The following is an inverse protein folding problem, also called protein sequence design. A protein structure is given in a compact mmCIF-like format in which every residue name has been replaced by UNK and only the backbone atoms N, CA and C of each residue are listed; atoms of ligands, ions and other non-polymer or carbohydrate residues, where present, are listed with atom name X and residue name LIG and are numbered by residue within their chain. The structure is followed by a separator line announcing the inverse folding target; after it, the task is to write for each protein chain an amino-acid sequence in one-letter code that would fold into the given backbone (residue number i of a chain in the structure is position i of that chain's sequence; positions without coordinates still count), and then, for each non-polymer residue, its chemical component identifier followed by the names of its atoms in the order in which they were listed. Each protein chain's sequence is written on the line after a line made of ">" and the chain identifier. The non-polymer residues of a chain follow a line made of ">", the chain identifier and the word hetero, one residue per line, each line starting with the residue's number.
data_IF_844869745007
#
_entry.id   IF_844869745007
#
_cell.length_a   1.000
_cell.length_b   1.000
_cell.length_c   1.000
_cell.angle_alpha   90.00
_cell.angle_beta   90.00
_cell.angle_gamma   90.00
#
_symmetry.space_group_name_H-M   'P 1'
#
loop_
_entity.id
_entity.type
_entity.pdbx_description
1 polymer ?
#
# COMPACT_ATOMS: atom_id res chain seq x y z
N UNK A 1 -28.79 4.01 10.90
CA UNK A 1 -27.02 4.56 10.84
C UNK A 1 -26.24 3.47 10.04
N UNK A 2 -26.55 2.44 10.05
CA UNK A 2 -25.81 0.96 9.49
C UNK A 2 -25.54 1.14 8.28
N UNK A 3 -26.13 1.92 7.06
CA UNK A 3 -25.79 1.98 5.67
C UNK A 3 -25.44 3.11 5.32
N UNK A 4 -24.64 4.01 6.54
CA UNK A 4 -23.88 5.41 5.43
C UNK A 4 -22.69 4.16 6.06
N UNK A 5 -22.09 3.96 7.07
CA UNK A 5 -20.83 3.13 7.36
C UNK A 5 -20.50 1.88 6.36
N UNK A 6 -21.76 1.43 6.10
CA UNK A 6 -21.54 0.48 4.90
C UNK A 6 -20.78 1.10 3.74
N UNK A 7 -21.70 2.54 3.62
CA UNK A 7 -21.41 3.12 2.10
C UNK A 7 -20.74 3.57 2.00
N UNK A 8 -19.50 4.35 3.07
CA UNK A 8 -18.33 4.81 3.37
C UNK A 8 -17.23 3.85 3.39
N UNK A 9 -17.37 2.98 4.24
CA UNK A 9 -16.20 1.42 3.89
C UNK A 9 -16.10 1.14 2.58
N UNK A 10 -17.04 0.98 1.61
CA UNK A 10 -16.86 0.66 0.26
C UNK A 10 -16.26 1.76 -0.67
N UNK A 11 -16.52 2.88 -0.42
CA UNK A 11 -16.30 4.17 -1.23
C UNK A 11 -14.50 4.20 -0.62
N UNK A 12 -14.38 4.39 0.34
CA UNK A 12 -12.95 4.19 0.70
C UNK A 12 -12.18 3.47 0.21
N UNK A 13 -13.07 2.06 0.04
CA UNK A 13 -11.63 1.08 -0.13
C UNK A 13 -11.45 1.16 -1.89
N UNK A 14 -12.86 1.44 -2.54
CA UNK A 14 -12.33 1.22 -3.95
C UNK A 14 -11.89 2.77 -4.40
N UNK A 15 -11.34 3.93 -3.80
CA UNK A 15 -10.79 5.21 -3.54
C UNK A 15 -9.29 5.13 -3.25
N UNK A 16 -9.92 3.78 -2.61
CA UNK A 16 -8.03 3.57 -1.75
C UNK A 16 -7.36 2.81 -2.93
N UNK A 17 -8.16 1.83 -3.54
CA UNK A 17 -7.48 0.76 -4.73
C UNK A 17 -6.87 1.97 -5.65
N UNK A 18 -7.65 2.63 -5.88
CA UNK A 18 -7.10 3.73 -7.36
C UNK A 18 -5.98 4.37 -6.94
N UNK A 19 -5.99 5.32 -5.81
CA UNK A 19 -5.51 5.85 -5.35
C UNK A 19 -4.16 5.61 -4.52
N UNK A 20 -3.69 4.07 -4.04
CA UNK A 20 -2.66 3.46 -4.03
C UNK A 20 -1.99 2.84 -4.74
N UNK A 21 -2.86 1.96 -6.32
CA UNK A 21 -2.65 1.36 -7.24
C UNK A 21 -2.08 2.41 -8.42
N UNK A 22 -3.14 2.57 -8.64
CA UNK A 22 -3.37 3.30 -10.00
C UNK A 22 -2.91 4.71 -10.32
N UNK A 23 -3.06 5.36 -9.74
CA UNK A 23 -2.75 6.71 -9.75
C UNK A 23 -1.26 7.06 -9.56
N UNK A 24 -0.25 6.24 -8.77
CA UNK A 24 1.16 6.13 -8.96
C UNK A 24 1.29 5.26 -9.98
N UNK A 25 0.87 4.14 -10.22
CA UNK A 25 1.22 3.54 -11.68
C UNK A 25 1.21 4.04 -12.60
N UNK A 26 0.59 5.26 -12.71
CA UNK A 26 0.12 5.95 -13.74
C UNK A 26 1.16 7.59 -13.58
N UNK A 27 1.40 7.54 -12.78
CA UNK A 27 2.60 9.01 -12.27
C UNK A 27 3.88 7.88 -12.58
N UNK A 28 4.67 7.11 -12.17
CA UNK A 28 5.21 5.97 -12.40
C UNK A 28 5.85 6.51 -14.08
N UNK A 29 4.82 5.80 -14.64
CA UNK A 29 5.24 5.62 -16.66
C UNK A 29 5.13 7.28 -17.11
N UNK A 30 4.44 7.95 -16.32
CA UNK A 30 4.51 9.55 -17.02
C UNK A 30 6.10 9.84 -16.55
N UNK A 31 6.77 9.42 -15.20
CA UNK A 31 7.93 10.38 -14.71
C UNK A 31 8.97 9.34 -15.39
N UNK A 32 8.99 8.53 -16.11
CA UNK A 32 9.97 7.52 -16.42
C UNK A 32 10.02 8.27 -18.43
N UNK A 33 8.91 8.42 -19.04
CA UNK A 33 8.25 8.60 -19.97
C UNK A 33 9.18 11.00 -20.22
N UNK A 34 9.14 11.53 -18.94
CA UNK A 34 9.54 12.33 -18.85
C UNK A 34 10.90 12.76 -18.41
N UNK A 35 11.12 11.25 -18.09
CA UNK A 35 12.80 11.77 -17.13
C UNK A 35 13.23 12.07 -16.21
N UNK A 36 12.23 11.99 -15.81
CA UNK A 36 11.96 12.71 -14.19
C UNK A 36 13.04 11.62 -12.98
N UNK A 37 14.10 12.08 -13.16
CA UNK A 37 14.62 11.32 -11.66
C UNK A 37 14.52 11.36 -10.93
N UNK A 38 14.00 12.18 -10.03
CA UNK A 38 13.37 12.79 -8.56
C UNK A 38 11.73 12.44 -8.21
N UNK A 39 11.00 11.98 -9.16
CA UNK A 39 9.75 11.35 -8.94
C UNK A 39 9.96 10.15 -9.15
N UNK A 40 10.68 9.36 -10.26
CA UNK A 40 10.82 8.41 -10.31
C UNK A 40 11.57 7.43 -9.10
N UNK A 41 12.11 7.92 -8.24
CA UNK A 41 13.01 7.48 -7.11
C UNK A 41 12.26 7.12 -6.34
N UNK A 42 11.63 8.51 -6.68
CA UNK A 42 10.28 8.65 -5.18
C UNK A 42 9.21 7.48 -5.51
N UNK A 43 8.71 7.09 -6.61
CA UNK A 43 7.97 6.32 -6.63
C UNK A 43 8.20 4.74 -6.53
N UNK A 44 10.02 4.25 -6.61
CA UNK A 44 10.52 3.16 -6.60
C UNK A 44 10.62 2.96 -5.31
N UNK A 45 10.58 4.05 -4.28
CA UNK A 45 10.82 3.98 -2.89
C UNK A 45 9.41 3.45 -2.48
N UNK A 46 8.01 4.19 -2.98
CA UNK A 46 6.60 3.83 -3.03
C UNK A 46 6.41 2.71 -3.00
N UNK A 47 6.81 2.23 -3.97
CA UNK A 47 5.87 0.22 -4.49
C UNK A 47 7.06 0.03 -3.96
N UNK A 48 8.52 -0.10 -3.34
CA UNK A 48 9.22 -1.27 -2.23
C UNK A 48 8.28 -0.98 -0.88
N UNK A 49 7.74 0.05 -0.39
CA UNK A 49 6.97 -0.22 1.02
C UNK A 49 5.32 -0.67 0.94
N UNK A 50 5.24 -0.47 -0.43
CA UNK A 50 3.66 -1.05 -0.60
C UNK A 50 3.40 -2.60 -1.06
N UNK A 51 4.69 -3.14 -1.09
CA UNK A 51 3.86 -4.69 -1.21
C UNK A 51 3.84 -5.18 0.17
N UNK A 52 3.92 -4.45 1.27
CA UNK A 52 3.61 -4.63 2.98
C UNK A 52 2.20 -4.62 2.77
N UNK A 53 1.22 -3.47 1.97
CA UNK A 53 0.17 -3.37 1.35
C UNK A 53 -0.87 -4.82 0.87
N UNK A 54 0.04 -5.13 -0.13
CA UNK A 54 -0.76 -6.51 -0.56
C UNK A 54 -0.47 -7.75 0.03
N UNK A 55 0.91 -7.87 1.15
CA UNK A 55 0.64 -8.91 1.56
C UNK A 55 -0.40 -8.77 2.92
N UNK A 56 -0.77 -7.53 3.20
CA UNK A 56 -1.64 -7.30 3.97
C UNK A 56 -3.15 -7.55 3.99
N UNK A 57 -3.11 -7.52 2.51
CA UNK A 57 -4.65 -7.82 1.80
C UNK A 57 -4.64 -9.15 1.43
N UNK A 58 -3.78 -10.17 0.99
CA UNK A 58 -3.63 -11.31 1.06
C UNK A 58 -3.85 -12.47 2.19
N UNK A 59 -3.21 -11.50 3.62
CA UNK A 59 -3.36 -12.22 4.71
C UNK A 59 -5.06 -11.81 5.86
N UNK A 60 -5.38 -10.82 4.76
CA UNK A 60 -7.12 -10.28 4.99
C UNK A 60 -7.90 -11.44 4.41
N UNK A 61 -7.58 -11.96 3.11
CA UNK A 61 -8.28 -12.88 2.71
C UNK A 61 -8.34 -14.51 3.39
N UNK A 62 -7.00 -14.61 4.15
CA UNK A 62 -6.44 -15.81 4.70
C UNK A 62 -7.06 -15.91 5.91
N UNK A 63 -8.36 -14.97 6.56
CA UNK A 63 -8.61 -14.92 7.75
C UNK A 63 -7.84 -14.61 8.96
N UNK A 64 -6.68 -14.04 8.72
CA UNK A 64 -5.65 -13.40 9.57
C UNK A 64 -6.18 -12.37 10.64
N UNK A 65 -6.16 -12.56 11.92
CA UNK A 65 -6.50 -11.90 12.74
C UNK A 65 -6.00 -10.21 12.56
N UNK A 66 -4.95 -10.45 13.07
CA UNK A 66 -4.00 -9.12 12.44
C UNK A 66 -3.62 -8.09 11.18
N UNK A 67 -4.21 -9.09 10.31
CA UNK A 67 -4.31 -8.24 9.53
C UNK A 67 -4.47 -7.08 8.74
N UNK A 68 -5.64 -6.82 9.46
CA UNK A 68 -6.26 -5.21 9.63
C UNK A 68 -5.12 -4.49 10.38
N UNK A 69 -4.11 -4.62 11.34
CA UNK A 69 -3.05 -3.64 11.49
C UNK A 69 -2.53 -3.81 10.92
N UNK A 70 -1.59 -4.84 10.29
CA UNK A 70 -0.60 -4.73 9.33
C UNK A 70 -1.18 -3.69 7.96
N UNK A 71 -2.12 -3.64 7.81
CA UNK A 71 -3.31 -3.20 6.63
C UNK A 71 -2.98 -1.03 7.02
N UNK A 72 -2.99 -1.04 8.10
CA UNK A 72 -2.82 0.14 8.47
C UNK A 72 -1.63 0.48 8.63
N UNK A 73 -0.69 -0.35 9.27
CA UNK A 73 0.52 0.57 9.42
C UNK A 73 0.97 0.34 8.04
N UNK A 74 1.10 -0.39 6.82
CA UNK A 74 1.34 -0.44 5.53
C UNK A 74 0.84 1.08 5.02
N UNK A 75 -0.37 1.40 5.17
CA UNK A 75 -1.04 2.25 4.79
C UNK A 75 -0.21 3.98 5.52
N UNK A 76 0.04 3.94 6.60
CA UNK A 76 0.84 4.53 7.36
C UNK A 76 2.23 5.05 6.91
N UNK A 77 2.82 3.82 6.55
CA UNK A 77 4.46 3.62 6.55
C UNK A 77 4.28 4.16 4.94
N UNK A 78 3.20 4.04 4.19
CA UNK A 78 3.20 4.73 2.51
C UNK A 78 3.38 5.63 2.34
N UNK A 79 2.57 6.55 3.43
CA UNK A 79 2.12 7.96 3.17
C UNK A 79 3.70 8.60 4.16
N UNK A 80 4.33 7.99 5.15
CA UNK A 80 5.73 8.81 5.72
C UNK A 80 6.56 8.02 4.97
N UNK A 81 6.92 7.48 3.88
CA UNK A 81 7.47 6.91 3.07
C UNK A 81 7.52 8.76 1.98
N UNK A 82 6.56 8.69 1.50
CA UNK A 82 6.11 9.91 0.69
C UNK A 82 6.51 11.31 1.24
N UNK A 83 6.60 11.41 2.39
CA UNK A 83 6.23 12.71 3.04
C UNK A 83 7.79 12.87 3.40
N UNK A 84 8.63 11.95 3.77
CA UNK A 84 10.05 11.88 4.77
C UNK A 84 10.98 12.21 3.92
N UNK A 85 10.87 12.13 2.50
CA UNK A 85 11.99 12.33 1.43
C UNK A 85 12.44 13.63 1.52
N UNK A 86 13.43 14.61 2.60
CA UNK A 86 13.54 15.72 2.49
C UNK A 86 14.08 16.05 0.86
N UNK A 87 14.72 15.31 0.36
CA UNK A 87 15.71 15.79 -0.71
C UNK A 87 15.17 15.63 -1.78
N UNK A 88 13.99 15.18 -2.47
CA UNK A 88 13.70 14.82 -3.39
C UNK A 88 12.42 16.18 -2.94
N UNK A 89 11.50 16.08 -1.96
CA UNK A 89 10.74 17.57 -1.83
C UNK A 89 11.43 18.76 -1.99
N UNK A 90 13.08 18.84 -1.96
CA UNK A 90 13.61 20.35 -2.09
C UNK A 90 13.43 20.22 -3.43
N UNK A 91 13.57 18.92 -4.38
CA UNK A 91 14.09 18.85 -5.94
C UNK A 91 12.60 19.79 -6.19
N UNK A 92 11.52 18.90 -5.81
CA UNK A 92 10.12 19.01 -6.26
C UNK A 92 9.55 20.70 -6.08
N UNK A 93 10.14 21.38 -4.34
CA UNK A 93 10.16 22.63 -4.68
C UNK A 93 10.85 23.60 -5.74
N UNK A 94 11.53 23.31 -6.30
CA UNK A 94 12.37 23.95 -7.20
C UNK A 94 11.82 23.65 -9.19
N UNK A 95 10.91 23.29 -8.95
CA UNK A 95 9.96 22.70 -10.26
C UNK A 95 9.37 23.88 -10.33
N UNK A 96 9.19 24.51 -11.36
CA UNK A 96 7.73 25.43 -11.29
C UNK A 96 6.59 24.64 -11.51
N UNK A 97 5.56 25.40 -10.71
CA UNK A 97 4.04 25.19 -10.64
C UNK A 97 3.35 24.34 -11.66
N UNK A 98 3.99 25.11 -13.44
CA UNK A 98 3.32 24.93 -14.22
C UNK A 98 3.64 23.36 -15.02
N UNK A 99 4.65 22.69 -14.30
CA UNK A 99 4.78 21.09 -14.60
C UNK A 99 3.50 20.15 -14.04
N UNK A 100 3.07 19.68 -14.90
CA UNK A 100 1.24 19.18 -15.25
C UNK A 100 2.21 17.82 -13.94
N UNK A 101 3.31 17.24 -14.12
CA UNK A 101 3.68 16.06 -13.68
C UNK A 101 3.82 15.98 -11.89
N UNK A 102 4.63 17.21 -12.11
CA UNK A 102 4.97 17.66 -10.31
C UNK A 102 3.52 17.80 -9.65
N UNK A 103 2.70 18.94 -10.05
CA UNK A 103 1.25 19.78 -9.55
C UNK A 103 0.72 18.19 -9.07
N UNK A 104 0.68 17.25 -10.24
CA UNK A 104 -0.37 15.80 -10.30
C UNK A 104 0.37 15.14 -9.07
N UNK A 105 1.72 15.03 -8.85
CA UNK A 105 2.18 14.19 -7.52
C UNK A 105 2.15 14.92 -6.66
N UNK A 106 2.20 15.90 -5.91
CA UNK A 106 1.35 16.92 -5.32
C UNK A 106 0.25 16.26 -4.69
N UNK A 107 -0.60 16.42 -5.61
CA UNK A 107 -1.95 16.11 -5.25
C UNK A 107 -1.70 14.90 -5.00
N UNK A 108 -1.66 13.98 -5.83
CA UNK A 108 -1.73 12.53 -5.09
C UNK A 108 -0.88 12.15 -3.56
N UNK A 109 0.23 12.83 -3.50
CA UNK A 109 0.09 12.85 -1.91
C UNK A 109 -0.78 12.98 -1.01
N UNK A 110 -1.07 14.37 -1.14
CA UNK A 110 -2.21 14.78 -0.23
C UNK A 110 -3.21 13.88 0.20
N UNK A 111 -3.64 13.37 -1.52
CA UNK A 111 -5.08 12.24 -1.59
C UNK A 111 -4.78 11.19 -1.06
N UNK A 112 -3.76 10.50 -1.01
CA UNK A 112 -2.63 9.52 -0.24
C UNK A 112 -2.94 9.48 1.65
N UNK A 113 -2.40 10.85 1.97
CA UNK A 113 -2.29 11.29 3.12
C UNK A 113 -4.58 11.11 3.54
N UNK A 114 -5.14 11.70 2.92
CA UNK A 114 -6.20 12.02 3.20
C UNK A 114 -7.38 10.29 3.94
N UNK A 115 -6.90 9.07 2.66
CA UNK A 115 -6.86 8.34 2.76
C UNK A 115 -6.06 6.88 3.87
N UNK A 116 -5.47 7.72 3.99
CA UNK A 116 -4.39 6.98 5.00
C UNK A 116 -5.20 7.70 6.23
N UNK A 117 -5.87 8.46 6.73
CA UNK A 117 -6.39 9.23 8.01
C UNK A 117 -7.64 8.12 7.80
N UNK A 118 -8.71 8.52 6.79
CA UNK A 118 -10.01 7.65 6.23
C UNK A 118 -9.43 6.30 6.99
N UNK A 119 -8.79 5.72 6.85
CA UNK A 119 -8.67 4.15 7.45
C UNK A 119 -8.11 4.42 8.35
N UNK A 120 -7.45 4.87 9.66
CA UNK A 120 -7.21 5.03 10.73
C UNK A 120 -8.70 5.48 11.33
N UNK A 121 -9.62 6.16 10.81
CA UNK A 121 -10.54 6.56 11.23
C UNK A 121 -11.56 5.42 11.44
N UNK A 122 -11.43 4.81 10.20
CA UNK A 122 -12.65 3.41 10.59
C UNK A 122 -12.37 2.67 10.87
N UNK A 123 -10.79 2.26 10.97
CA UNK A 123 -10.42 1.22 12.47
C UNK A 123 -10.77 1.66 13.57
N UNK A 124 -9.74 2.78 14.06
CA UNK A 124 -10.63 3.02 15.47
C UNK A 124 -12.15 2.90 15.96
N UNK A 125 -13.15 3.28 14.82
CA UNK A 125 -15.24 3.11 15.22
C UNK A 125 -15.00 1.65 14.99
N UNK A 126 -14.00 0.52 14.89
CA UNK A 126 -14.38 -0.77 14.50
C UNK A 126 -13.17 -1.99 15.53
N UNK A 127 -12.32 -0.61 16.45
CA UNK A 127 -11.74 -1.76 16.99
C UNK A 127 -12.19 -2.86 17.87
N UNK A 128 -13.29 -3.04 18.40
CA UNK A 128 -14.14 -4.45 18.51
C UNK A 128 -13.61 -5.53 17.56
N UNK A 129 -14.08 -4.83 16.14
CA UNK A 129 -13.38 -6.26 15.49
C UNK A 129 -12.39 -7.12 15.14
N UNK A 130 -11.03 -6.66 15.84
CA UNK A 130 -9.85 -7.33 16.07
C UNK A 130 -9.96 -8.81 16.74
N UNK A 131 -11.01 -8.38 17.70
CA UNK A 131 -11.04 -9.90 18.93
C UNK A 131 -12.57 -10.22 17.97
N UNK A 132 -13.69 -10.21 17.61
CA UNK A 132 -14.38 -10.88 17.14
C UNK A 132 -14.91 -10.95 15.20
N UNK A 133 -13.95 -11.41 14.91
CA UNK A 133 -14.17 -11.55 13.64
C UNK A 133 -14.77 -11.93 12.94
N UNK A 134 -16.18 -13.05 13.59
CA UNK A 134 -17.06 -13.75 13.12
C UNK A 134 -17.96 -13.16 14.14
N UNK A 135 -18.22 -11.63 14.22
CA UNK A 135 -19.91 -11.09 14.49
C UNK A 135 -20.21 -10.75 13.42
N UNK A 136 -21.66 -10.57 13.36
CA UNK A 136 -22.20 -10.01 11.88
C UNK A 136 -21.72 -8.87 11.69
N UNK A 137 -21.51 -7.84 12.44
CA UNK A 137 -21.10 -6.59 12.07
C UNK A 137 -19.94 -6.51 11.40
N UNK A 138 -19.07 -7.24 11.87
CA UNK A 138 -17.30 -7.33 11.01
C UNK A 138 -17.78 -8.01 10.12
N UNK A 139 -18.25 -9.13 9.86
CA UNK A 139 -18.80 -9.53 8.89
C UNK A 139 -18.54 -8.13 7.19
N UNK A 140 -19.68 -7.63 7.65
CA UNK A 140 -20.16 -6.63 6.94
C UNK A 140 -18.56 -5.47 6.22
N UNK A 141 -17.83 -5.82 6.92
CA UNK A 141 -16.08 -5.07 6.86
C UNK A 141 -15.44 -5.62 6.03
N UNK A 142 -16.10 -7.01 5.47
CA UNK A 142 -15.11 -7.97 4.90
C UNK A 142 -15.78 -8.12 3.55
N UNK A 143 -16.77 -7.46 3.48
CA UNK A 143 -17.53 -7.45 1.76
C UNK A 143 -16.79 -6.98 0.95
N UNK A 144 -15.91 -6.03 0.54
CA UNK A 144 -15.14 -5.56 0.12
C UNK A 144 -13.66 -6.43 -0.19
N UNK A 145 -13.29 -7.11 0.46
CA UNK A 145 -12.53 -8.51 0.68
C UNK A 145 -13.28 -9.00 -0.19
N UNK A 146 -14.22 -10.01 -0.31
CA UNK A 146 -14.60 -10.56 -0.90
C UNK A 146 -14.47 -10.95 -2.25
N UNK A 147 -14.55 -9.62 -3.01
CA UNK A 147 -14.76 -9.12 -4.06
C UNK A 147 -13.19 -9.52 -4.85
N UNK A 148 -12.02 -9.07 -4.18
CA UNK A 148 -10.79 -9.16 -3.96
C UNK A 148 -10.44 -10.30 -4.16
N UNK A 149 -11.42 -11.61 -3.01
CA UNK A 149 -10.82 -12.38 -3.05
C UNK A 149 -11.54 -13.14 -4.37
N UNK A 150 -12.29 -13.01 -4.72
CA UNK A 150 -13.24 -13.55 -6.30
C UNK A 150 -12.20 -13.13 -7.27
N UNK A 151 -11.70 -12.21 -6.93
CA UNK A 151 -10.87 -12.02 -8.62
C UNK A 151 -9.21 -12.52 -8.44
N UNK A 152 -8.60 -12.75 -7.14
CA UNK A 152 -7.59 -13.20 -6.84
C UNK A 152 -7.47 -14.71 -7.52
N UNK A 153 -8.76 -15.31 -6.66
CA UNK A 153 -9.27 -16.77 -6.76
C UNK A 153 -9.66 -17.09 -8.51
N UNK A 154 -10.17 -16.28 -9.33
CA UNK A 154 -10.40 -16.68 -10.99
C UNK A 154 -8.55 -16.16 -11.26
N UNK A 155 -8.04 -15.22 -11.23
CA UNK A 155 -6.67 -14.72 -11.45
C UNK A 155 -5.82 -16.90 -11.11
N UNK A 156 -5.84 -17.03 -9.87
CA UNK A 156 -5.51 -17.73 -9.26
C UNK A 156 -5.67 -19.25 -10.11
N UNK A 157 -7.23 -19.76 -10.39
CA UNK A 157 -7.49 -20.66 -10.68
C UNK A 157 -7.09 -20.62 -12.60
N UNK A 158 -7.04 -19.53 -13.23
CA UNK A 158 -6.20 -19.01 -14.47
C UNK A 158 -4.72 -19.93 -14.90
N UNK A 159 -4.12 -19.10 -13.90
CA UNK A 159 -2.85 -19.53 -13.73
C UNK A 159 -2.08 -20.90 -13.62
N UNK A 160 -3.37 -21.28 -12.38
CA UNK A 160 -2.50 -22.35 -11.89
C UNK A 160 -3.34 -23.90 -11.86
N UNK A 161 -4.71 -23.77 -12.21
CA UNK A 161 -5.69 -24.38 -12.45
C UNK A 161 -6.30 -25.04 -10.90
N UNK A 162 -6.17 -24.21 -10.31
CA UNK A 162 -6.84 -24.73 -8.46
C UNK A 162 -7.39 -23.47 -8.14
N UNK A 163 -7.93 -23.84 -6.89
CA UNK A 163 -9.07 -22.70 -6.26
C UNK A 163 -8.25 -22.10 -5.31
N UNK A 164 -8.04 -20.45 -5.27
CA UNK A 164 -7.23 -20.04 -3.54
C UNK A 164 -7.98 -19.87 -2.91
N UNK A 165 -7.64 -21.07 -1.71
CA UNK A 165 -8.65 -21.37 -0.38
C UNK A 165 -7.73 -20.64 0.26
N UNK A 166 -8.75 -20.30 1.71
CA UNK A 166 -8.35 -19.59 2.69
C UNK A 166 -6.98 -19.90 3.31
N UNK A 167 -6.57 -21.50 3.65
CA UNK A 167 -5.49 -21.95 4.09
C UNK A 167 -4.53 -21.42 3.43
N UNK A 168 -4.52 -21.27 2.25
CA UNK A 168 -3.27 -21.42 0.92
C UNK A 168 -2.94 -19.78 1.29
N UNK A 169 -4.25 -18.59 1.39
CA UNK A 169 -3.98 -17.65 1.09
C UNK A 169 -3.45 -17.08 2.34
N UNK A 170 -3.36 -17.75 3.83
CA UNK A 170 -2.80 -17.80 4.83
C UNK A 170 -1.59 -18.03 5.29
N UNK A 171 -1.26 -19.02 4.25
CA UNK A 171 0.46 -19.64 4.23
C UNK A 171 1.22 -19.02 3.50
N UNK A 172 0.42 -18.49 2.02
CA UNK A 172 1.40 -17.60 1.35
C UNK A 172 1.89 -15.98 2.11
N UNK A 173 0.61 -15.49 2.53
CA UNK A 173 0.84 -14.24 3.01
C UNK A 173 1.68 -14.11 4.23
N UNK A 174 1.42 -15.37 5.14
CA UNK A 174 2.76 -15.36 6.28
C UNK A 174 3.99 -15.73 5.68
N UNK A 175 3.93 -16.31 4.64
CA UNK A 175 5.44 -16.60 3.88
C UNK A 175 5.72 -15.35 3.80
N UNK A 176 5.10 -14.73 2.68
CA UNK A 176 5.31 -13.35 2.15
C UNK A 176 6.19 -12.29 3.55
N UNK A 177 5.21 -12.50 4.37
CA UNK A 177 5.03 -11.49 5.49
C UNK A 177 6.98 -11.46 6.46
N UNK A 178 7.32 -12.89 6.68
CA UNK A 178 8.56 -13.16 6.88
C UNK A 178 9.41 -12.70 5.99
N UNK A 179 9.31 -13.27 4.59
CA UNK A 179 10.76 -12.79 3.74
C UNK A 179 10.36 -11.22 3.92
N UNK A 180 9.48 -10.20 3.90
CA UNK A 180 9.30 -8.85 3.53
C UNK A 180 10.23 -8.48 5.05
N UNK A 181 9.97 -9.29 6.43
CA UNK A 181 10.40 -8.46 7.28
C UNK A 181 12.11 -9.21 7.36
N UNK A 182 12.48 -10.15 7.10
CA UNK A 182 13.70 -10.50 6.71
C UNK A 182 14.66 -9.36 5.99
N UNK A 183 13.99 -8.92 4.63
CA UNK A 183 14.25 -8.28 3.68
C UNK A 183 14.96 -6.41 4.39
N UNK A 184 13.58 -6.38 5.47
CA UNK A 184 13.40 -5.00 5.78
C UNK A 184 14.39 -4.95 7.06
N UNK A 185 14.85 -6.29 7.78
CA UNK A 185 15.87 -6.32 8.87
C UNK A 185 17.32 -5.68 8.41
N UNK A 186 17.88 -6.45 7.12
CA UNK A 186 18.74 -6.41 6.42
C UNK A 186 18.98 -5.32 5.88
N UNK A 187 18.21 -4.74 5.19
CA UNK A 187 18.07 -3.80 4.60
C UNK A 187 18.26 -2.66 5.83
N UNK A 188 17.97 -2.49 6.94
CA UNK A 188 18.11 -1.52 8.40
C UNK A 188 19.22 -1.82 8.72
N UNK A 189 20.17 -3.03 8.74
CA UNK A 189 21.21 -3.16 9.62
C UNK A 189 22.50 -2.77 8.70
N UNK A 190 22.42 -3.40 7.24
CA UNK A 190 23.85 -3.45 6.40
C UNK A 190 23.56 -2.38 5.85
N UNK A 191 22.27 -1.85 4.90
CA UNK A 191 22.30 -0.65 4.03
C UNK A 191 22.12 0.70 4.80
N UNK A 192 21.52 0.71 5.32
CA UNK A 192 21.03 2.20 6.40
C UNK A 192 22.68 2.91 7.03
N UNK A 193 23.10 1.60 7.85
CA UNK A 193 24.63 2.59 8.60
C UNK A 193 25.28 2.92 6.74
N UNK A 194 25.81 2.19 6.19
CA UNK A 194 26.43 2.08 5.66
C UNK A 194 26.31 3.22 4.68
N UNK A 195 25.06 3.16 3.76
CA UNK A 195 24.78 3.94 2.59
C UNK A 195 23.93 5.26 3.01
N UNK A 196 23.76 5.66 4.46
CA UNK A 196 22.80 6.49 4.87
C UNK A 196 21.33 6.56 4.35
N UNK A 197 21.28 8.05 3.78
CA UNK A 197 20.03 8.49 3.14
C UNK A 197 19.97 8.02 1.44
N UNK A 198 21.37 7.37 1.19
CA UNK A 198 20.93 6.84 -0.36
C UNK A 198 20.75 5.24 -0.17
N UNK A 199 20.53 4.48 0.97
CA UNK A 199 20.21 3.34 0.92
C UNK A 199 19.13 2.95 0.67
N UNK A 200 18.01 3.56 0.44
CA UNK A 200 16.85 3.15 -0.58
C UNK A 200 16.82 3.13 -2.02
N UNK A 201 17.88 3.38 -2.62
CA UNK A 201 18.61 3.65 -3.98
C UNK A 201 19.71 2.60 -4.32
N UNK A 202 19.41 1.19 -4.77
CA UNK A 202 20.47 0.54 -5.21
C UNK A 202 20.98 1.58 -6.59
N UNK A 203 22.74 1.24 -6.78
CA UNK A 203 23.15 1.79 -7.68
C UNK A 203 22.81 2.05 -9.07
N UNK A 204 21.37 2.32 -9.14
CA UNK A 204 20.87 2.24 -10.81
C UNK A 204 21.05 3.28 -11.21
N UNK A 205 21.98 3.77 -12.06
CA UNK A 205 22.79 4.47 -13.20
C UNK A 205 23.46 5.17 -12.69
N UNK A 206 24.85 5.60 -12.74
CA UNK A 206 25.86 5.81 -13.08
C UNK A 206 26.36 5.13 -15.11
N UNK A 207 25.49 5.65 -15.85
CA UNK A 207 25.47 5.58 -17.19
C UNK A 207 25.00 6.64 -17.98
#
# INVERSE_FOLDING_TARGET
>A
MTSINEFSAWITFQLSSIFIVGVPLSIFIWSINKRNKAITKLLITYWKVSILFFISLILFIGGVQFSLLILIISTWLMTICVWLWNDINRELKGYQLTNALVTTTRAWRWALTFISISFLVQFLQNLSCINLINSSECLKWSEPSRNLSQIINQLFNFLFGASFTEPIAKFIGLFALLIYMLGLFQWFIIKLPKSGRNAGFSNYGEY
#
